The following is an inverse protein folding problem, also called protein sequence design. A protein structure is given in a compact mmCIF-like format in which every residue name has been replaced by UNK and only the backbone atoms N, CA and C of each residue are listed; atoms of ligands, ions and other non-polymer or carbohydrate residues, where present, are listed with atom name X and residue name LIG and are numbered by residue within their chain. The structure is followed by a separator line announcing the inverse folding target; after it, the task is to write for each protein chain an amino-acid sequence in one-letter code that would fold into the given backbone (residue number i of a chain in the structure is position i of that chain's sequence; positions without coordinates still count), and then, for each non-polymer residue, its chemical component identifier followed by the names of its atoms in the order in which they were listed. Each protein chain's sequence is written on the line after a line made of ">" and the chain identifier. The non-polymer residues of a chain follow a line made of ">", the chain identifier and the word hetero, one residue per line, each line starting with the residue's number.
data_IF_735483816564
#
_entry.id   IF_735483816564
#
_cell.length_a   1.000
_cell.length_b   1.000
_cell.length_c   1.000
_cell.angle_alpha   90.00
_cell.angle_beta   90.00
_cell.angle_gamma   90.00
#
_symmetry.space_group_name_H-M   'P 1'
#
loop_
_entity.id
_entity.type
_entity.pdbx_description
1 polymer ?
#
# COMPACT_ATOMS: atom_id res chain seq x y z
N UNK A 1 18.50 -23.40 13.62
CA UNK A 1 17.78 -22.54 12.83
C UNK A 1 16.39 -21.78 13.11
N UNK A 2 16.82 -20.50 12.64
CA UNK A 2 15.41 -19.66 13.13
C UNK A 2 14.06 -20.18 12.20
N UNK A 3 13.50 -20.78 12.87
CA UNK A 3 11.94 -20.75 11.68
C UNK A 3 11.40 -19.30 11.71
N UNK A 4 11.40 -18.59 10.32
CA UNK A 4 10.49 -17.51 10.49
C UNK A 4 8.97 -18.20 10.18
N UNK A 5 8.74 -17.21 11.71
CA UNK A 5 7.19 -17.39 11.94
C UNK A 5 6.54 -16.73 10.90
N UNK A 6 6.22 -16.81 9.84
CA UNK A 6 5.11 -15.58 9.28
C UNK A 6 3.63 -15.65 9.11
N UNK A 7 3.54 -14.74 10.12
CA UNK A 7 2.16 -14.68 10.17
C UNK A 7 0.89 -14.20 8.98
N UNK A 8 0.53 -15.05 7.99
CA UNK A 8 -0.16 -14.75 7.04
C UNK A 8 -1.69 -13.90 7.36
N UNK A 9 -1.76 -14.17 8.83
CA UNK A 9 -3.18 -13.08 8.82
C UNK A 9 -2.56 -11.94 9.27
N UNK A 10 -1.64 -11.95 10.19
CA UNK A 10 -0.60 -10.09 10.57
C UNK A 10 -0.67 -9.45 9.12
N UNK A 11 0.00 -10.44 8.17
CA UNK A 11 0.09 -9.66 6.78
C UNK A 11 -0.74 -8.95 6.41
N UNK A 12 -1.65 -9.87 6.32
CA UNK A 12 -3.34 -9.10 5.67
C UNK A 12 -3.90 -7.91 6.63
N UNK A 13 -3.74 -7.77 8.15
CA UNK A 13 -4.10 -6.77 8.52
C UNK A 13 -3.10 -5.63 8.26
N UNK A 14 -1.49 -5.87 8.04
CA UNK A 14 -1.24 -4.83 7.46
C UNK A 14 -1.43 -4.18 6.40
N UNK A 15 -1.22 -5.23 5.27
CA UNK A 15 -1.75 -4.88 4.15
C UNK A 15 -3.08 -4.10 3.95
N UNK A 16 -4.06 -4.44 4.48
CA UNK A 16 -5.46 -3.70 4.87
C UNK A 16 -5.16 -2.50 5.61
N UNK A 17 -4.06 -2.70 6.58
CA UNK A 17 -4.23 -0.80 7.48
C UNK A 17 -3.68 -0.05 6.17
N UNK A 18 -2.78 -0.36 5.38
CA UNK A 18 -1.54 0.50 4.37
C UNK A 18 -2.85 0.43 3.15
N UNK A 19 -3.70 0.08 2.75
CA UNK A 19 -4.71 0.32 2.08
C UNK A 19 -6.01 1.30 2.77
N UNK A 20 -5.79 0.89 3.83
CA UNK A 20 -7.15 1.98 4.49
C UNK A 20 -6.09 3.44 4.58
N UNK A 21 -4.96 3.67 4.61
CA UNK A 21 -4.12 4.72 4.63
C UNK A 21 -4.05 5.97 2.95
N UNK A 22 -4.69 5.05 2.22
CA UNK A 22 -4.47 5.65 0.87
C UNK A 22 -5.55 6.58 1.01
N UNK A 23 -6.31 6.22 1.40
CA UNK A 23 -7.83 7.19 1.64
C UNK A 23 -7.04 8.58 2.25
N UNK A 24 -6.75 8.24 3.48
CA UNK A 24 -5.65 9.75 4.18
C UNK A 24 -5.05 10.50 3.55
N UNK A 25 -3.97 9.60 2.57
CA UNK A 25 -2.81 10.23 1.58
C UNK A 25 -3.86 10.97 0.69
N UNK A 26 -4.93 10.39 0.07
CA UNK A 26 -5.89 11.59 -0.76
C UNK A 26 -6.64 12.57 0.01
N UNK A 27 -7.06 12.10 0.97
CA UNK A 27 -7.80 13.57 1.56
C UNK A 27 -6.68 14.44 1.98
N UNK A 28 -5.43 13.99 2.19
CA UNK A 28 -4.46 15.26 2.34
C UNK A 28 -3.82 16.07 1.04
N UNK A 29 -3.95 15.09 -0.05
CA UNK A 29 -3.46 15.86 -1.13
C UNK A 29 -4.74 17.01 -1.79
N UNK A 30 -5.90 16.63 -1.48
CA UNK A 30 -7.28 17.29 -1.77
C UNK A 30 -6.63 18.55 -0.87
N UNK A 31 -6.61 18.03 0.51
CA UNK A 31 -6.88 19.64 1.14
C UNK A 31 -5.34 20.70 0.97
N UNK A 32 -4.36 20.20 0.00
CA UNK A 32 -3.42 20.43 0.04
C UNK A 32 -3.65 21.68 -1.34
N UNK A 33 -4.83 20.67 -2.31
CA UNK A 33 -4.55 21.74 -3.26
C UNK A 33 -6.12 22.72 -2.87
N UNK A 34 -6.79 22.64 -2.23
CA UNK A 34 -7.57 23.40 -1.51
C UNK A 34 -6.85 24.71 -0.52
N UNK A 35 -5.99 24.28 0.02
CA UNK A 35 -4.97 25.12 0.43
C UNK A 35 -4.21 26.52 -0.17
N UNK A 36 -3.88 25.95 -1.50
CA UNK A 36 -3.65 26.70 -2.49
C UNK A 36 -4.15 28.12 -2.67
N UNK A 37 -3.80 29.02 -2.30
CA UNK A 37 -4.18 30.68 -2.23
C UNK A 37 -4.21 30.86 -4.01
N UNK A 38 -5.23 31.57 -4.56
CA UNK A 38 -5.42 32.00 -5.75
C UNK A 38 -4.57 33.11 -5.87
N UNK A 39 -4.37 33.28 -7.16
CA UNK A 39 -3.54 34.05 -7.65
C UNK A 39 -3.42 35.44 -7.10
N UNK A 40 -4.82 35.86 -7.47
CA UNK A 40 -5.51 37.46 -6.98
C UNK A 40 -5.15 37.65 -5.27
N UNK A 41 -4.69 36.34 -4.54
CA UNK A 41 -5.08 36.70 -3.03
C UNK A 41 -3.97 37.52 -2.92
N UNK A 42 -2.51 37.83 -3.53
CA UNK A 42 -1.06 37.70 -3.38
C UNK A 42 -1.27 38.58 -3.13
N UNK A 43 -1.74 40.15 -3.92
CA UNK A 43 -1.97 41.20 -4.82
C UNK A 43 -0.88 41.53 -6.04
N UNK A 44 -0.27 42.77 -6.09
CA UNK A 44 0.55 42.92 -7.54
C UNK A 44 2.26 42.18 -6.84
N UNK A 45 2.33 41.98 -5.87
CA UNK A 45 3.65 41.16 -5.89
C UNK A 45 3.53 39.96 -6.00
N UNK A 46 1.89 39.19 -6.12
CA UNK A 46 1.51 37.96 -5.92
C UNK A 46 2.10 37.53 -8.03
N UNK A 47 1.93 38.52 -8.79
CA UNK A 47 1.68 38.24 -10.12
C UNK A 47 2.99 37.85 -10.79
N UNK A 48 4.49 38.22 -10.16
CA UNK A 48 5.59 37.87 -10.31
C UNK A 48 5.63 36.77 -9.65
N UNK A 49 5.34 36.17 -8.15
CA UNK A 49 5.64 35.22 -7.77
C UNK A 49 4.77 33.58 -7.88
N UNK A 50 3.55 33.71 -8.96
CA UNK A 50 2.40 32.76 -8.65
C UNK A 50 2.82 31.81 -9.70
N UNK A 51 3.52 32.06 -10.94
CA UNK A 51 4.10 31.27 -11.48
C UNK A 51 5.17 30.39 -10.51
N UNK A 52 6.08 30.76 -9.92
CA UNK A 52 7.22 29.90 -9.14
C UNK A 52 6.64 29.25 -8.12
N UNK A 53 5.47 29.60 -7.30
CA UNK A 53 4.73 28.73 -6.57
C UNK A 53 4.17 27.53 -6.94
N UNK A 54 3.09 27.94 -8.15
CA UNK A 54 2.48 27.15 -8.67
C UNK A 54 3.04 26.14 -9.09
N UNK A 55 3.93 26.13 -10.13
CA UNK A 55 5.01 24.84 -10.21
C UNK A 55 5.77 24.06 -9.35
N UNK A 56 5.74 24.81 -7.97
CA UNK A 56 6.50 24.39 -6.70
C UNK A 56 5.36 23.46 -6.50
N UNK A 57 4.27 23.97 -6.07
CA UNK A 57 3.17 23.22 -5.81
C UNK A 57 2.63 22.27 -6.15
N UNK A 58 2.36 22.15 -7.71
CA UNK A 58 1.79 21.08 -8.64
C UNK A 58 3.02 19.81 -8.72
N UNK A 59 4.44 20.50 -8.20
CA UNK A 59 4.97 18.89 -7.43
C UNK A 59 4.55 18.41 -6.57
N UNK A 60 4.69 19.26 -5.51
CA UNK A 60 4.51 18.28 -4.27
C UNK A 60 3.04 17.81 -4.74
N UNK A 61 1.89 18.07 -5.13
CA UNK A 61 0.35 17.74 -5.49
C UNK A 61 0.68 16.52 -6.31
N UNK A 62 1.75 16.63 -7.40
CA UNK A 62 2.04 15.50 -7.92
C UNK A 62 2.81 14.27 -7.27
N UNK A 63 3.70 14.66 -6.38
CA UNK A 63 4.36 13.84 -5.60
C UNK A 63 3.34 13.16 -4.50
N UNK A 64 2.88 13.76 -3.86
CA UNK A 64 1.80 12.93 -2.84
C UNK A 64 0.69 12.17 -3.12
N UNK A 65 0.08 12.33 -4.35
CA UNK A 65 -0.58 11.72 -5.21
C UNK A 65 0.21 10.16 -5.48
N UNK A 66 1.42 9.99 -6.18
CA UNK A 66 1.80 8.86 -6.06
C UNK A 66 2.58 8.58 -5.16
N UNK A 67 2.69 9.53 -4.26
CA UNK A 67 2.60 8.32 -2.73
C UNK A 67 1.83 7.49 -2.63
N UNK A 68 0.49 7.26 -3.13
CA UNK A 68 -0.73 6.60 -3.10
C UNK A 68 -0.55 4.94 -3.60
N UNK A 69 0.06 5.39 -5.17
CA UNK A 69 0.53 4.19 -6.00
C UNK A 69 1.76 3.36 -5.12
N UNK A 70 2.75 4.28 -4.29
CA UNK A 70 3.51 3.33 -3.88
C UNK A 70 3.04 2.85 -2.90
N UNK A 71 2.46 3.00 -1.89
CA UNK A 71 1.48 2.12 -0.57
C UNK A 71 0.91 1.52 -1.19
N UNK A 72 -0.05 1.45 -2.10
CA UNK A 72 -0.91 0.36 -3.22
C UNK A 72 0.07 -1.03 -3.27
N UNK A 73 0.95 -0.58 -3.92
CA UNK A 73 2.09 -1.27 -4.41
C UNK A 73 2.41 -2.17 -3.48
N UNK A 74 2.74 -1.57 -2.70
CA UNK A 74 3.10 -2.11 -1.21
C UNK A 74 2.37 -3.28 -0.52
N UNK A 75 1.43 -2.95 -0.42
CA UNK A 75 0.21 -3.32 0.08
C UNK A 75 -0.15 -4.61 -0.57
N UNK A 76 -0.28 -4.77 -2.13
CA UNK A 76 -0.76 -5.71 -2.90
C UNK A 76 0.55 -6.54 -2.80
N UNK A 77 1.77 -6.17 -2.40
CA UNK A 77 2.68 -7.39 -2.63
C UNK A 77 3.08 -7.79 -1.09
N UNK A 78 2.40 -7.19 -0.02
CA UNK A 78 2.05 -8.14 1.24
C UNK A 78 1.36 -9.09 1.45
N UNK A 79 0.65 -8.43 0.71
CA UNK A 79 -1.49 -9.43 0.60
C UNK A 79 -0.83 -10.88 -0.06
N UNK A 80 -0.17 -10.23 -1.84
CA UNK A 80 0.12 -11.63 -2.38
C UNK A 80 1.74 -12.61 -1.35
N UNK A 81 2.07 -12.36 -0.90
CA UNK A 81 2.96 -13.11 -0.02
C UNK A 81 2.45 -13.74 0.75
N UNK A 82 1.14 -13.10 1.88
CA UNK A 82 0.45 -13.65 2.73
C UNK A 82 -0.34 -14.93 2.18
N UNK A 83 -0.71 -14.78 0.92
CA UNK A 83 -1.29 -15.49 0.07
C UNK A 83 -1.05 -16.60 -0.62
N UNK A 84 0.67 -16.27 -0.95
CA UNK A 84 1.40 -17.61 -1.27
C UNK A 84 1.82 -18.46 0.11
N UNK A 85 2.14 -17.55 1.24
CA UNK A 85 2.28 -18.84 2.36
C UNK A 85 1.17 -19.57 2.85
N UNK A 86 0.27 -19.19 2.89
CA UNK A 86 -0.82 -19.46 3.20
C UNK A 86 -1.66 -21.00 2.04
N UNK A 87 -1.16 -20.62 0.97
CA UNK A 87 -1.40 -21.49 -0.62
C UNK A 87 -0.52 -22.38 -0.12
N UNK A 88 1.03 -22.18 0.06
CA UNK A 88 1.61 -23.77 0.40
C UNK A 88 1.85 -24.29 1.67
N UNK A 89 0.88 -23.74 2.15
CA UNK A 89 1.34 -24.52 3.89
C UNK A 89 -0.53 -25.12 3.78
N UNK A 90 -1.37 -24.86 2.69
CA UNK A 90 -2.65 -25.87 2.40
C UNK A 90 -1.95 -27.18 1.38
N UNK A 91 -1.25 -26.60 0.24
CA UNK A 91 -0.12 -27.68 -0.74
C UNK A 91 0.06 -28.96 0.58
N UNK A 92 1.07 -28.05 0.92
CA UNK A 92 1.99 -28.98 2.03
C UNK A 92 1.20 -30.15 2.91
N UNK A 93 0.17 -29.81 3.59
CA UNK A 93 -0.99 -30.09 4.45
C UNK A 93 -1.80 -31.37 3.90
N UNK A 94 -2.17 -31.15 2.20
CA UNK A 94 -2.74 -31.91 1.46
C UNK A 94 -1.90 -33.46 1.14
N UNK A 95 -0.50 -32.40 0.74
CA UNK A 95 0.71 -33.81 0.59
C UNK A 95 0.92 -34.97 2.10
N UNK A 96 0.75 -33.81 2.57
CA UNK A 96 0.80 -35.07 3.86
C UNK A 96 -0.10 -35.63 4.24
N UNK A 97 -1.20 -35.40 4.26
CA UNK A 97 -2.18 -36.30 4.39
C UNK A 97 -3.08 -37.26 3.47
N UNK A 98 -2.17 -36.99 1.86
CA UNK A 98 -1.94 -38.23 1.30
C UNK A 98 -1.06 -38.74 1.49
N UNK A 99 0.29 -38.77 2.05
CA UNK A 99 1.30 -39.80 2.14
C UNK A 99 0.59 -40.57 3.36
N UNK A 100 0.16 -39.69 4.40
CA UNK A 100 -0.44 -40.31 5.75
C UNK A 100 -1.33 -41.41 5.60
N UNK A 101 -2.58 -41.46 4.58
CA UNK A 101 -3.69 -42.10 3.82
C UNK A 101 -2.33 -43.49 3.32
N UNK A 102 -1.36 -43.25 2.57
CA UNK A 102 -0.88 -43.82 1.74
C UNK A 102 0.31 -44.98 2.79
N UNK A 103 0.05 -44.43 3.84
CA UNK A 103 1.19 -45.34 4.54
C UNK A 103 -0.15 -46.20 5.35
N UNK A 104 -1.46 -45.57 5.68
CA UNK A 104 -1.92 -46.33 6.74
C UNK A 104 -3.17 -47.51 5.71
N UNK A 105 -3.53 -47.15 4.51
CA UNK A 105 -4.10 -47.93 3.00
C UNK A 105 -3.03 -48.85 2.68
N UNK A 106 -1.71 -49.31 3.10
CA UNK A 106 -0.89 -50.44 2.97
C UNK A 106 -1.13 -51.55 3.41
N UNK A 107 -1.93 -52.37 2.94
CA UNK A 107 -2.23 -54.00 2.43
C UNK A 107 -1.27 -53.90 1.20
#
# INVERSE_FOLDING_TARGET
>A
MTWINVDAETLRQAAAALHESEGEILALADYAKEADPEWWMWGVAGLVMAPAYFALADYFHSAVTDSVEAVSGLADRIQACADEHAGNDAAIAAELERIGGDLRGGK
#
